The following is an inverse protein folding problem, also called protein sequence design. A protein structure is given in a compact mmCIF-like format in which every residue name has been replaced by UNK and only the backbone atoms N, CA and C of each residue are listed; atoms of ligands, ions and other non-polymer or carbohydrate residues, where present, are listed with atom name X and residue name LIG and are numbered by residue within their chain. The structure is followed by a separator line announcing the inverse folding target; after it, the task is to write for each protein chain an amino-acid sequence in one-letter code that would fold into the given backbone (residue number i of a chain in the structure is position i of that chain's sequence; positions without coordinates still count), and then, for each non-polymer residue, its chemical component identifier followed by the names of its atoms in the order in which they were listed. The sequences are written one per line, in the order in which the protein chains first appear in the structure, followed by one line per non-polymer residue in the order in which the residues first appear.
data_IF_547784212333
#
_entry.id   IF_547784212333
#
_cell.length_a   1.000
_cell.length_b   1.000
_cell.length_c   1.000
_cell.angle_alpha   90.00
_cell.angle_beta   90.00
_cell.angle_gamma   90.00
#
_symmetry.space_group_name_H-M   'P 1'
#
loop_
_entity.id
_entity.type
_entity.pdbx_description
1 polymer ?
#
# COMPACT_ATOMS: atom_id res chain seq x y z
N UNK A 1 -81.23 26.63 -23.19
CA UNK A 1 -79.82 25.76 -23.53
C UNK A 1 -80.42 24.61 -24.52
N UNK A 2 -79.88 24.35 -25.67
CA UNK A 2 -80.22 23.50 -26.59
C UNK A 2 -79.56 22.35 -26.56
N UNK A 3 -80.38 21.11 -26.53
CA UNK A 3 -79.97 19.97 -26.09
C UNK A 3 -78.57 19.68 -26.96
N UNK A 4 -78.24 20.18 -27.73
CA UNK A 4 -76.98 19.38 -28.59
C UNK A 4 -76.11 20.73 -28.25
N UNK A 5 -76.32 21.82 -27.41
CA UNK A 5 -74.80 22.55 -26.98
C UNK A 5 -74.35 21.85 -25.55
N UNK A 6 -75.43 21.00 -24.45
CA UNK A 6 -75.17 20.17 -23.64
C UNK A 6 -74.07 18.94 -24.21
N UNK A 7 -74.25 18.36 -25.52
CA UNK A 7 -73.69 17.35 -26.10
C UNK A 7 -72.72 17.84 -26.92
N UNK A 8 -72.28 18.83 -27.32
CA UNK A 8 -70.78 19.44 -27.91
C UNK A 8 -70.11 19.86 -25.91
N UNK A 9 -70.86 20.10 -25.34
CA UNK A 9 -70.20 20.84 -24.38
C UNK A 9 -69.22 19.65 -23.46
N UNK A 10 -70.13 18.67 -23.03
CA UNK A 10 -69.80 17.40 -22.52
C UNK A 10 -68.96 16.26 -23.54
N UNK A 11 -68.67 16.33 -24.52
CA UNK A 11 -67.89 15.66 -25.80
C UNK A 11 -66.74 16.42 -25.48
N UNK A 12 -66.57 17.74 -25.68
CA UNK A 12 -65.46 18.86 -25.70
C UNK A 12 -64.31 18.09 -24.07
N UNK A 13 -65.73 18.49 -23.09
CA UNK A 13 -64.48 17.78 -21.81
C UNK A 13 -64.05 16.43 -21.71
N UNK A 14 -64.76 15.57 -22.64
CA UNK A 14 -64.48 14.50 -22.70
C UNK A 14 -63.08 14.00 -23.35
N UNK A 15 -63.13 14.86 -24.71
CA UNK A 15 -61.77 15.23 -25.32
C UNK A 15 -60.70 15.51 -24.18
N UNK A 16 -61.12 16.87 -24.04
CA UNK A 16 -60.24 17.56 -23.32
C UNK A 16 -59.57 16.52 -21.98
N UNK A 17 -60.12 15.59 -21.21
CA UNK A 17 -59.77 14.93 -20.46
C UNK A 17 -58.93 13.37 -20.74
N UNK A 18 -59.43 13.10 -21.89
CA UNK A 18 -58.72 11.91 -22.91
C UNK A 18 -57.23 12.60 -23.22
N UNK A 19 -57.46 13.85 -23.70
CA UNK A 19 -56.23 14.49 -24.33
C UNK A 19 -54.86 14.79 -23.42
N UNK A 20 -55.26 15.05 -22.37
CA UNK A 20 -54.25 14.91 -20.44
C UNK A 20 -53.77 13.68 -20.19
N UNK A 21 -54.74 12.26 -20.11
CA UNK A 21 -54.60 11.01 -20.13
C UNK A 21 -53.26 10.92 -21.67
N UNK A 22 -53.56 11.10 -22.34
CA UNK A 22 -52.58 10.56 -23.35
C UNK A 22 -51.58 11.29 -22.94
N UNK A 23 -51.43 12.83 -22.55
CA UNK A 23 -49.92 13.33 -22.30
C UNK A 23 -49.79 13.00 -20.83
N UNK A 24 -50.11 12.42 -20.16
CA UNK A 24 -49.64 11.83 -19.13
C UNK A 24 -48.95 10.85 -18.91
N UNK A 25 -49.48 9.59 -19.60
CA UNK A 25 -49.39 8.46 -20.09
C UNK A 25 -47.89 8.61 -21.26
N UNK A 26 -48.27 9.66 -21.83
CA UNK A 26 -46.44 9.63 -22.72
C UNK A 26 -45.40 10.66 -21.83
N UNK A 27 -46.00 10.95 -20.97
CA UNK A 27 -45.26 11.85 -19.40
C UNK A 27 -43.92 10.68 -18.96
N UNK A 28 -45.22 9.44 -18.64
CA UNK A 28 -45.06 8.55 -17.74
C UNK A 28 -43.88 7.79 -18.38
N UNK A 29 -44.45 7.37 -19.48
CA UNK A 29 -43.20 6.82 -20.92
C UNK A 29 -41.58 7.32 -20.79
N UNK A 30 -41.76 8.63 -20.98
CA UNK A 30 -40.59 9.20 -20.64
C UNK A 30 -39.54 9.78 -19.66
N UNK A 31 -40.65 8.97 -18.27
CA UNK A 31 -39.81 8.62 -17.12
C UNK A 31 -38.99 7.70 -17.29
N UNK A 32 -39.66 6.41 -17.66
CA UNK A 32 -38.43 4.82 -18.06
C UNK A 32 -37.48 5.71 -18.79
N UNK A 33 -36.31 5.66 -18.40
CA UNK A 33 -35.04 6.12 -18.61
C UNK A 33 -35.21 3.69 -19.23
N UNK A 34 -35.40 3.72 -21.03
CA UNK A 34 -35.34 2.95 -21.71
C UNK A 34 -33.56 2.36 -21.85
N UNK A 35 -32.63 3.10 -21.00
CA UNK A 35 -31.53 3.34 -20.61
C UNK A 35 -31.14 2.27 -19.45
N UNK A 36 -31.97 2.00 -18.77
CA UNK A 36 -31.82 1.15 -17.53
C UNK A 36 -32.53 0.00 -18.15
N UNK A 37 -33.35 -0.51 -19.10
CA UNK A 37 -33.85 -1.79 -19.66
C UNK A 37 -32.62 -2.32 -20.63
N UNK A 38 -31.75 -1.76 -20.83
CA UNK A 38 -30.58 -1.89 -21.66
C UNK A 38 -29.71 -3.23 -20.91
N UNK A 39 -29.54 -3.01 -19.90
CA UNK A 39 -28.73 -3.83 -18.80
C UNK A 39 -29.11 -5.04 -18.22
N UNK A 40 -30.46 -5.23 -18.61
CA UNK A 40 -31.16 -7.03 -18.57
C UNK A 40 -30.71 -7.55 -19.18
N UNK A 41 -29.10 -7.73 -19.72
CA UNK A 41 -28.97 -8.52 -20.09
C UNK A 41 -28.68 -10.10 -19.12
N UNK A 42 -29.58 -11.17 -19.72
CA UNK A 42 -29.65 -12.18 -18.90
C UNK A 42 -28.37 -12.92 -18.18
N UNK A 43 -28.86 -12.25 -17.13
CA UNK A 43 -27.08 -11.98 -15.74
C UNK A 43 -27.23 -13.95 -15.68
N UNK A 44 -26.88 -14.78 -16.49
CA UNK A 44 -26.57 -16.02 -15.80
C UNK A 44 -25.29 -16.02 -14.48
N UNK A 45 -26.27 -16.07 -13.44
CA UNK A 45 -25.57 -15.70 -12.11
C UNK A 45 -24.30 -16.81 -12.41
N UNK A 46 -23.43 -15.89 -12.34
CA UNK A 46 -21.90 -16.40 -12.80
C UNK A 46 -21.58 -17.23 -11.02
N UNK A 47 -21.15 -18.32 -11.26
CA UNK A 47 -20.75 -19.18 -10.11
C UNK A 47 -19.17 -18.90 -9.54
N UNK A 48 -18.48 -18.53 -8.59
CA UNK A 48 -17.23 -18.30 -8.05
C UNK A 48 -16.35 -20.01 -8.66
N UNK A 49 -15.32 -19.45 -9.13
CA UNK A 49 -14.80 -20.63 -10.10
C UNK A 49 -13.82 -21.06 -8.32
N UNK A 50 -13.76 -22.31 -8.54
CA UNK A 50 -12.80 -22.92 -7.41
C UNK A 50 -11.61 -24.12 -7.80
N UNK A 51 -11.87 -24.28 -9.27
CA UNK A 51 -10.95 -24.64 -10.42
C UNK A 51 -9.21 -24.34 -10.71
N UNK A 52 -9.18 -22.64 -10.20
CA UNK A 52 -8.37 -22.13 -11.23
C UNK A 52 -7.06 -22.67 -10.45
N UNK A 53 -5.69 -22.35 -10.85
CA UNK A 53 -4.54 -22.75 -10.26
C UNK A 53 -3.41 -21.78 -10.25
N UNK A 54 -2.99 -20.80 -9.28
CA UNK A 54 -2.45 -19.99 -9.70
C UNK A 54 -1.00 -20.38 -8.61
N UNK A 55 -0.06 -20.16 -9.29
CA UNK A 55 1.22 -20.99 -8.44
C UNK A 55 2.33 -20.04 -8.56
N UNK A 56 2.87 -19.70 -7.55
CA UNK A 56 4.21 -18.80 -7.77
C UNK A 56 5.79 -19.58 -7.58
N UNK A 57 6.59 -19.02 -8.46
CA UNK A 57 7.55 -19.80 -9.21
C UNK A 57 9.18 -18.49 -8.84
N UNK A 58 10.20 -19.28 -8.26
CA UNK A 58 11.29 -18.42 -8.74
C UNK A 58 11.78 -18.43 -10.42
N UNK A 59 13.34 -18.16 -10.89
CA UNK A 59 13.87 -18.44 -12.08
C UNK A 59 14.17 -19.61 -12.35
N UNK A 60 14.22 -20.52 -11.60
CA UNK A 60 14.63 -21.60 -11.47
C UNK A 60 13.21 -22.78 -11.26
N UNK A 61 12.15 -21.97 -11.29
CA UNK A 61 10.99 -22.77 -11.43
C UNK A 61 10.83 -23.32 -10.03
N UNK A 62 11.14 -22.79 -8.85
CA UNK A 62 11.12 -23.71 -7.38
C UNK A 62 9.69 -22.68 -6.64
N UNK A 63 9.48 -23.63 -6.06
CA UNK A 63 7.90 -22.38 -5.56
C UNK A 63 8.60 -21.78 -4.52
N UNK A 64 7.91 -20.54 -4.31
CA UNK A 64 7.91 -19.47 -3.96
C UNK A 64 6.39 -19.65 -2.82
N UNK A 65 6.92 -19.93 -1.45
CA UNK A 65 5.95 -20.30 -0.23
C UNK A 65 5.83 -18.83 0.57
N UNK A 66 4.59 -18.38 1.21
CA UNK A 66 3.98 -17.71 1.95
C UNK A 66 3.85 -16.61 1.44
N UNK A 67 4.04 -16.23 0.09
CA UNK A 67 3.60 -15.12 -0.86
C UNK A 67 2.10 -14.96 -0.65
N UNK A 68 1.98 -12.89 -0.44
CA UNK A 68 0.20 -12.56 -0.41
C UNK A 68 0.41 -12.07 -1.72
N UNK A 69 -0.42 -11.99 -2.13
CA UNK A 69 -1.14 -10.80 -3.33
C UNK A 69 -2.34 -10.72 -3.74
N UNK A 70 -2.54 -10.12 -4.02
CA UNK A 70 -4.40 -9.14 -4.07
C UNK A 70 -4.17 -9.27 -5.69
N UNK A 71 -6.01 -10.03 -6.02
CA UNK A 71 -6.38 -9.57 -6.90
C UNK A 71 -7.61 -8.86 -7.36
N UNK A 72 -7.23 -7.89 -7.69
CA UNK A 72 -8.59 -6.73 -7.81
C UNK A 72 -8.78 -6.85 -9.33
N UNK A 73 -10.43 -6.74 -9.44
CA UNK A 73 -10.98 -6.62 -10.50
C UNK A 73 -10.80 -5.62 -11.14
N UNK A 74 -10.90 -5.31 -12.52
CA UNK A 74 -10.75 -4.34 -13.59
C UNK A 74 -11.60 -3.40 -13.63
N UNK A 75 -13.45 -3.87 -12.94
CA UNK A 75 -14.36 -3.61 -12.79
C UNK A 75 -14.86 -2.80 -11.15
N UNK A 76 -13.79 -3.29 -10.65
CA UNK A 76 -13.81 -2.92 -9.37
C UNK A 76 -14.71 -3.37 -8.03
N UNK A 77 -15.61 -4.44 -8.86
CA UNK A 77 -16.74 -4.59 -7.95
C UNK A 77 -16.03 -6.11 -6.88
N UNK A 78 -14.76 -6.74 -7.43
CA UNK A 78 -14.08 -8.11 -6.61
C UNK A 78 -12.56 -7.44 -5.99
N UNK A 79 -12.31 -7.94 -4.91
CA UNK A 79 -10.69 -7.76 -4.18
C UNK A 79 -10.75 -8.90 -3.49
N UNK A 80 -9.62 -9.42 -3.51
CA UNK A 80 -8.89 -10.88 -3.37
C UNK A 80 -8.01 -10.90 -2.44
N UNK A 81 -7.30 -10.97 -1.41
CA UNK A 81 -6.12 -11.50 -1.09
C UNK A 81 -5.94 -12.72 -1.19
N UNK A 82 -4.95 -13.40 -1.77
CA UNK A 82 -4.44 -14.80 -2.00
C UNK A 82 -3.13 -15.02 -1.20
N UNK A 83 -3.21 -16.56 -0.62
CA UNK A 83 -1.52 -16.80 0.55
C UNK A 83 -1.26 -18.08 -0.45
N UNK A 84 -0.02 -18.30 -0.93
CA UNK A 84 0.44 -19.39 -1.26
C UNK A 84 1.04 -20.25 -0.57
N UNK A 85 0.85 -21.90 -0.53
CA UNK A 85 1.07 -22.95 0.35
C UNK A 85 3.07 -23.40 0.19
N UNK A 86 3.39 -24.34 1.10
CA UNK A 86 4.94 -24.12 0.69
C UNK A 86 4.75 -24.84 -0.41
N UNK A 87 4.01 -25.68 -1.97
CA UNK A 87 4.48 -25.68 -2.80
C UNK A 87 4.50 -24.43 -3.46
N UNK A 88 4.27 -23.51 -3.30
CA UNK A 88 3.96 -21.72 -3.87
C UNK A 88 1.99 -21.66 -4.54
N UNK A 89 1.69 -22.60 -4.52
CA UNK A 89 0.39 -23.00 -4.44
C UNK A 89 -1.10 -21.57 -3.94
N UNK A 90 -1.67 -20.48 -4.58
CA UNK A 90 -2.28 -19.34 -3.98
C UNK A 90 -3.91 -20.71 -3.52
N UNK A 91 -4.18 -21.18 -2.76
CA UNK A 91 -5.44 -21.93 -2.24
C UNK A 91 -6.22 -21.19 -1.53
N UNK A 92 -5.32 -20.11 -0.39
CA UNK A 92 -6.42 -19.54 0.86
C UNK A 92 -6.42 -18.10 -0.05
N UNK A 93 -7.86 -18.30 -0.21
CA UNK A 93 -8.79 -16.49 -0.84
C UNK A 93 -9.48 -16.13 0.10
N UNK A 94 -9.32 -14.92 0.05
CA UNK A 94 -9.99 -13.93 1.17
C UNK A 94 -10.86 -13.23 1.08
N UNK A 95 -11.55 -12.75 0.71
CA UNK A 95 -12.75 -11.49 0.30
C UNK A 95 -11.75 -10.49 1.11
N UNK A 96 -11.43 -9.31 0.20
CA UNK A 96 -10.30 -8.62 1.41
C UNK A 96 -11.37 -7.49 1.96
N UNK A 97 -12.88 -7.29 1.36
CA UNK A 97 -13.60 -6.48 2.13
C UNK A 97 -13.81 -6.77 3.38
N UNK A 98 -14.29 -7.97 3.32
CA UNK A 98 -15.34 -8.71 4.70
C UNK A 98 -13.85 -9.86 5.79
N UNK A 99 -12.69 -10.10 5.45
CA UNK A 99 -11.65 -10.53 5.74
C UNK A 99 -12.20 -12.36 5.41
N UNK A 100 -13.36 -12.85 4.83
CA UNK A 100 -13.65 -14.11 5.25
C UNK A 100 -13.28 -15.18 3.80
N UNK A 101 -12.81 -15.86 4.14
CA UNK A 101 -12.46 -16.81 3.41
C UNK A 101 -13.20 -17.47 2.70
N UNK A 102 -13.47 -17.75 1.32
CA UNK A 102 -14.16 -18.00 0.25
C UNK A 102 -13.44 -19.12 -0.64
N UNK A 103 -14.81 -19.58 -1.17
CA UNK A 103 -14.03 -20.74 -2.14
C UNK A 103 -13.57 -20.97 -3.24
N UNK A 104 -13.70 -19.56 -4.33
CA UNK A 104 -13.05 -19.29 -5.31
C UNK A 104 -13.09 -18.23 -5.74
N UNK A 105 -13.28 -17.59 -7.02
CA UNK A 105 -13.36 -16.12 -7.48
C UNK A 105 -14.10 -16.24 -8.40
N UNK A 106 -14.70 -15.13 -8.70
CA UNK A 106 -15.54 -14.94 -9.41
C UNK A 106 -15.14 -14.20 -10.82
N UNK A 107 -15.88 -14.99 -11.93
CA UNK A 107 -14.84 -14.63 -13.35
C UNK A 107 -15.39 -13.63 -13.70
N UNK A 108 -13.62 -13.12 -14.13
CA UNK A 108 -13.25 -11.61 -14.68
C UNK A 108 -12.43 -11.40 -14.56
N UNK A 109 -11.73 -10.50 -15.16
CA UNK A 109 -10.28 -9.66 -15.35
C UNK A 109 -9.95 -9.00 -14.12
N UNK A 110 -8.57 -9.52 -13.80
CA UNK A 110 -8.11 -9.07 -12.40
C UNK A 110 -6.53 -8.60 -12.58
N UNK A 111 -6.44 -7.56 -12.33
CA UNK A 111 -5.01 -6.62 -11.42
C UNK A 111 -3.89 -7.34 -10.71
N UNK A 112 -3.22 -8.27 -10.06
CA UNK A 112 -2.17 -8.85 -9.67
C UNK A 112 -1.30 -7.71 -9.06
N UNK A 113 -1.21 -7.66 -7.60
CA UNK A 113 -0.02 -6.81 -6.89
C UNK A 113 0.04 -7.86 -5.83
N UNK A 114 1.20 -7.31 -5.53
CA UNK A 114 2.10 -8.01 -4.48
C UNK A 114 1.24 -7.27 -2.82
N UNK A 115 1.21 -8.16 -1.82
CA UNK A 115 0.81 -7.68 -0.58
C UNK A 115 1.56 -7.99 0.56
N UNK A 116 2.08 -8.81 0.38
CA UNK A 116 3.77 -9.11 1.43
C UNK A 116 4.25 -10.31 0.55
N UNK A 117 5.91 -9.96 0.39
CA UNK A 117 6.52 -10.89 -0.31
C UNK A 117 7.10 -11.80 0.80
N UNK A 118 7.92 -12.71 -0.03
CA UNK A 118 8.24 -13.81 0.67
C UNK A 118 9.66 -13.47 1.45
N UNK A 119 10.14 -13.79 2.36
CA UNK A 119 11.29 -13.53 2.56
C UNK A 119 12.30 -13.63 1.29
N UNK A 120 13.56 -12.95 0.70
CA UNK A 120 14.04 -13.30 -0.36
C UNK A 120 13.65 -12.68 -1.60
N UNK A 121 12.46 -12.92 -1.52
CA UNK A 121 12.17 -12.98 -2.77
C UNK A 121 11.04 -11.54 -2.97
N UNK A 122 10.71 -11.04 -4.45
CA UNK A 122 9.76 -10.02 -4.79
C UNK A 122 9.34 -10.54 -6.24
N UNK A 123 8.07 -9.44 -6.15
CA UNK A 123 7.32 -10.15 -7.60
C UNK A 123 7.77 -8.94 -8.75
N UNK A 124 8.20 -10.17 -9.44
CA UNK A 124 8.93 -9.87 -10.84
C UNK A 124 8.09 -8.90 -11.77
N UNK A 125 6.38 -8.98 -11.72
CA UNK A 125 5.74 -8.02 -12.40
C UNK A 125 4.54 -8.33 -11.93
N UNK A 126 4.57 -6.54 -11.12
CA UNK A 126 3.52 -6.11 -9.96
C UNK A 126 2.75 -5.37 -10.75
N UNK A 127 1.43 -5.27 -11.18
CA UNK A 127 -0.25 -5.08 -11.90
C UNK A 127 -0.25 -5.96 -13.43
N UNK A 128 0.47 -7.25 -12.77
CA UNK A 128 0.03 -8.43 -14.24
C UNK A 128 -1.49 -7.99 -14.35
N UNK A 129 -2.11 -8.13 -15.21
CA UNK A 129 -3.59 -8.71 -15.59
C UNK A 129 -3.37 -10.13 -15.81
N UNK A 130 -4.52 -10.85 -15.40
CA UNK A 130 -5.14 -12.03 -15.73
C UNK A 130 -6.17 -12.65 -15.47
N UNK A 131 -7.13 -13.32 -16.12
CA UNK A 131 -8.65 -13.53 -16.75
C UNK A 131 -8.75 -14.53 -16.20
N UNK A 132 -10.11 -14.70 -14.72
CA UNK A 132 -10.59 -16.04 -14.63
C UNK A 132 -11.88 -16.06 -15.14
N UNK A 133 -11.79 -16.99 -15.85
CA UNK A 133 -12.94 -17.37 -16.62
C UNK A 133 -13.80 -18.49 -16.62
N UNK A 134 -15.01 -18.69 -17.46
CA UNK A 134 -15.74 -19.63 -16.60
C UNK A 134 -16.21 -21.15 -16.96
N UNK A 135 -15.40 -20.93 -17.74
CA UNK A 135 -15.53 -21.94 -19.35
C UNK A 135 -14.77 -22.64 -19.57
N UNK A 136 -13.13 -21.97 -19.01
CA UNK A 136 -11.70 -22.84 -19.48
C UNK A 136 -10.93 -22.95 -18.17
N UNK A 137 -10.12 -23.80 -18.32
CA UNK A 137 -9.24 -23.86 -17.56
C UNK A 137 -8.50 -22.58 -17.15
N UNK A 138 -8.16 -22.04 -15.53
CA UNK A 138 -7.62 -21.18 -15.37
C UNK A 138 -6.12 -21.57 -14.68
N UNK A 139 -4.90 -21.41 -15.35
CA UNK A 139 -3.60 -21.77 -15.33
C UNK A 139 -2.44 -20.52 -15.51
N UNK A 140 -2.12 -20.06 -14.30
CA UNK A 140 -0.92 -19.19 -13.89
C UNK A 140 0.02 -19.46 -13.18
N UNK A 141 1.24 -18.87 -13.66
CA UNK A 141 2.50 -18.79 -13.22
C UNK A 141 2.83 -17.24 -12.65
N UNK A 142 2.76 -17.01 -11.72
CA UNK A 142 3.60 -15.58 -10.79
C UNK A 142 4.89 -15.40 -10.45
N UNK A 143 5.96 -15.26 -11.49
CA UNK A 143 7.41 -15.28 -11.49
C UNK A 143 7.93 -14.07 -10.35
N UNK A 144 8.52 -14.73 -9.04
CA UNK A 144 9.21 -13.63 -8.48
C UNK A 144 10.74 -14.19 -8.65
N UNK A 145 11.65 -12.90 -8.15
CA UNK A 145 13.07 -12.28 -8.55
C UNK A 145 13.35 -12.50 -6.91
N UNK A 146 14.84 -12.71 -7.06
CA UNK A 146 15.82 -11.95 -5.81
C UNK A 146 15.62 -10.80 -5.45
N UNK A 147 14.79 -10.58 -4.03
CA UNK A 147 15.07 -9.30 -3.50
C UNK A 147 16.34 -8.95 -3.33
N UNK A 148 16.74 -7.40 -3.86
CA UNK A 148 17.90 -6.98 -3.65
C UNK A 148 17.81 -5.84 -2.71
N UNK A 149 17.15 -5.75 -1.97
CA UNK A 149 16.92 -4.45 -1.17
C UNK A 149 16.35 -5.18 0.10
N UNK A 150 16.25 -4.26 1.16
CA UNK A 150 15.52 -4.72 2.67
C UNK A 150 15.38 -3.37 3.17
N UNK A 151 14.65 -2.58 4.41
CA UNK A 151 14.58 -0.97 5.25
C UNK A 151 15.46 -1.79 6.16
N UNK A 152 16.33 -0.48 6.38
CA UNK A 152 16.75 -0.56 7.98
C UNK A 152 16.43 1.00 8.65
N UNK A 153 15.40 0.76 9.50
CA UNK A 153 15.11 1.98 10.69
C UNK A 153 16.38 1.74 11.68
N UNK A 154 16.68 3.44 11.88
CA UNK A 154 17.11 3.46 12.94
C UNK A 154 16.69 4.40 14.18
N UNK A 155 16.40 4.25 15.65
CA UNK A 155 16.03 5.29 16.70
C UNK A 155 17.40 5.75 16.69
N UNK A 156 17.55 7.31 17.21
CA UNK A 156 18.47 7.71 17.74
C UNK A 156 17.85 8.52 18.99
N UNK A 157 18.77 8.42 20.17
CA UNK A 157 18.58 8.68 21.23
C UNK A 157 19.80 8.44 22.48
N UNK A 158 19.56 9.42 23.88
CA UNK A 158 20.28 9.41 24.91
C UNK A 158 20.35 8.10 25.39
N UNK A 159 21.52 7.66 26.04
CA UNK A 159 21.11 6.47 26.97
C UNK A 159 19.71 5.94 27.86
N UNK A 160 19.32 7.50 28.25
CA UNK A 160 18.29 7.30 29.00
C UNK A 160 16.70 7.62 27.97
N UNK A 161 17.23 7.13 26.71
CA UNK A 161 15.61 6.55 26.00
C UNK A 161 15.38 8.11 25.46
N UNK A 162 16.10 9.15 25.98
CA UNK A 162 15.78 10.58 25.42
C UNK A 162 15.96 10.75 24.13
N UNK A 163 14.75 11.02 23.06
CA UNK A 163 14.86 10.96 21.45
C UNK A 163 16.50 11.84 20.44
N UNK A 164 17.12 11.32 20.05
CA UNK A 164 17.77 13.12 19.30
C UNK A 164 17.24 13.33 17.74
N UNK A 165 16.86 13.99 17.56
CA UNK A 165 16.63 14.37 15.99
C UNK A 165 17.98 15.38 15.86
N UNK A 166 18.28 15.11 14.01
CA UNK A 166 18.98 15.95 13.40
C UNK A 166 20.09 15.06 13.27
N UNK A 167 20.15 14.02 13.43
CA UNK A 167 21.22 13.44 13.53
C UNK A 167 21.38 12.13 12.02
N UNK A 168 22.63 12.24 11.56
CA UNK A 168 22.97 11.62 9.93
C UNK A 168 24.13 10.90 10.14
N UNK A 169 23.38 9.62 9.88
CA UNK A 169 24.13 8.14 9.72
C UNK A 169 24.50 8.02 7.87
N UNK A 170 25.87 7.02 8.10
CA UNK A 170 25.69 6.39 7.01
C UNK A 170 26.51 5.32 7.19
N UNK A 171 25.41 4.00 6.60
CA UNK A 171 25.72 3.02 6.35
C UNK A 171 26.80 2.47 5.29
N UNK A 172 27.79 1.90 6.05
CA UNK A 172 28.62 1.20 4.94
C UNK A 172 29.10 -0.54 4.35
N UNK A 173 28.29 -0.57 3.49
CA UNK A 173 28.35 -1.98 3.21
C UNK A 173 29.91 -2.60 3.38
N UNK A 174 30.39 -4.04 4.25
CA UNK A 174 31.42 -4.23 4.57
C UNK A 174 31.86 -5.19 3.73
N UNK A 175 31.08 -5.51 2.87
CA UNK A 175 31.76 -6.20 1.63
C UNK A 175 31.97 -5.68 0.46
N UNK A 176 31.16 -4.43 0.07
CA UNK A 176 31.57 -3.67 -0.90
C UNK A 176 31.78 -2.63 -0.94
N UNK A 177 31.99 -1.91 0.39
CA UNK A 177 33.06 -0.61 1.06
C UNK A 177 31.61 0.51 0.18
N UNK A 178 30.49 0.33 -0.47
CA UNK A 178 29.62 1.38 -0.61
C UNK A 178 28.93 1.82 0.50
N UNK A 179 28.41 2.99 0.31
CA UNK A 179 28.33 3.78 1.17
C UNK A 179 26.81 4.05 0.88
N UNK A 180 26.01 4.21 2.45
CA UNK A 180 24.60 5.04 1.75
C UNK A 180 24.52 6.12 2.93
N UNK A 181 24.10 7.27 3.08
CA UNK A 181 23.86 8.41 4.03
C UNK A 181 21.80 8.11 3.98
N UNK A 182 21.60 8.01 5.66
CA UNK A 182 20.36 8.34 5.92
C UNK A 182 19.92 9.74 5.80
N UNK A 183 18.35 10.18 5.46
CA UNK A 183 18.27 11.49 5.94
C UNK A 183 18.19 12.03 7.52
N UNK A 184 18.33 12.83 7.93
CA UNK A 184 18.56 13.20 9.12
C UNK A 184 17.17 12.92 9.85
N UNK A 185 17.68 12.35 10.99
CA UNK A 185 16.20 11.89 11.90
C UNK A 185 15.42 13.01 12.37
N UNK A 186 14.48 12.74 12.59
CA UNK A 186 13.07 12.94 12.61
C UNK A 186 13.02 13.40 14.17
N UNK A 187 11.99 14.40 14.40
CA UNK A 187 11.67 15.02 15.87
C UNK A 187 11.62 13.81 17.04
N UNK A 188 10.88 12.68 16.82
CA UNK A 188 11.15 11.50 17.82
C UNK A 188 12.56 10.71 17.25
N UNK A 189 13.24 11.09 16.93
CA UNK A 189 14.78 10.06 16.65
C UNK A 189 14.72 9.11 15.67
N UNK A 190 13.62 9.04 14.77
CA UNK A 190 13.71 8.29 13.65
C UNK A 190 14.50 8.33 12.59
N UNK A 191 14.85 7.78 11.84
CA UNK A 191 15.63 7.76 10.33
C UNK A 191 15.29 6.27 9.61
N UNK A 192 15.49 6.59 8.20
CA UNK A 192 15.11 4.85 7.27
C UNK A 192 15.74 4.91 6.22
N UNK A 193 16.49 4.05 5.89
CA UNK A 193 17.30 3.92 4.44
C UNK A 193 16.71 2.77 3.82
N UNK A 194 16.86 2.58 2.55
CA UNK A 194 16.70 1.12 2.14
C UNK A 194 17.47 0.55 1.16
N UNK A 195 18.52 0.05 1.54
CA UNK A 195 19.57 -0.66 1.19
C UNK A 195 19.31 -1.73 0.38
N UNK A 196 20.50 -2.30 -0.15
CA UNK A 196 20.65 -3.68 -0.85
C UNK A 196 20.79 -4.41 0.40
N UNK A 197 20.48 -6.13 0.00
CA UNK A 197 21.30 -7.14 1.01
C UNK A 197 22.53 -6.87 1.51
N UNK A 198 22.53 -7.24 2.97
CA UNK A 198 24.28 -7.02 3.20
C UNK A 198 24.30 -6.90 4.80
N UNK A 199 25.73 -6.59 4.74
CA UNK A 199 26.13 -6.44 6.32
C UNK A 199 26.80 -5.24 6.57
N UNK A 200 26.29 -4.36 7.25
CA UNK A 200 26.78 -2.68 6.87
C UNK A 200 26.95 -2.22 8.58
N UNK A 201 28.18 -1.40 8.40
CA UNK A 201 28.86 -0.99 9.73
C UNK A 201 27.80 0.34 9.27
N UNK A 202 27.68 0.80 10.40
CA UNK A 202 26.86 2.03 10.86
C UNK A 202 27.89 3.31 11.32
N UNK A 203 27.87 4.16 10.97
CA UNK A 203 29.02 5.76 11.16
C UNK A 203 27.96 6.77 11.49
N UNK A 204 27.63 7.49 12.45
CA UNK A 204 27.49 9.20 12.81
C UNK A 204 28.43 10.05 12.35
N UNK A 205 27.76 10.75 11.36
CA UNK A 205 28.62 11.47 10.39
C UNK A 205 27.86 13.23 10.43
N UNK A 206 27.14 13.08 11.26
CA UNK A 206 27.00 14.34 12.22
C UNK A 206 25.50 14.27 13.17
N UNK A 207 26.08 14.85 14.67
CA UNK A 207 25.05 14.73 15.55
C UNK A 207 24.79 16.50 15.78
N UNK A 208 23.68 16.88 16.05
CA UNK A 208 23.54 18.11 16.43
C UNK A 208 24.53 18.84 17.43
N UNK A 209 24.61 18.30 18.47
CA UNK A 209 26.29 19.02 19.34
C UNK A 209 27.15 18.48 19.21
N UNK A 210 27.85 17.56 18.34
CA UNK A 210 28.73 17.11 17.96
C UNK A 210 29.33 16.62 16.58
N UNK A 211 30.16 17.51 16.17
CA UNK A 211 30.75 16.97 14.67
C UNK A 211 31.51 15.71 14.28
N UNK A 212 32.04 15.43 15.71
CA UNK A 212 32.74 14.23 15.83
C UNK A 212 32.08 12.83 15.01
N UNK A 213 32.67 12.33 14.15
CA UNK A 213 32.25 11.02 13.72
C UNK A 213 32.52 9.82 14.56
N UNK A 214 31.22 9.39 15.01
CA UNK A 214 31.56 7.78 15.79
C UNK A 214 30.73 7.11 15.05
N UNK A 215 31.27 5.76 15.34
CA UNK A 215 31.17 4.04 15.07
C UNK A 215 29.88 3.54 15.76
N UNK A 216 29.01 3.00 15.04
CA UNK A 216 27.87 2.71 15.61
C UNK A 216 27.60 0.95 15.75
N UNK A 217 26.60 -0.13 15.92
CA UNK A 217 26.50 -1.14 15.56
C UNK A 217 27.06 -1.53 14.10
N UNK A 218 27.34 -2.96 14.09
CA UNK A 218 26.71 -3.62 12.86
C UNK A 218 25.42 -4.35 12.75
N UNK A 219 24.65 -3.98 11.21
CA UNK A 219 23.59 -4.76 10.93
C UNK A 219 23.25 -5.36 10.14
N UNK A 220 22.69 -6.49 10.37
CA UNK A 220 22.26 -7.19 8.61
C UNK A 220 21.11 -6.68 7.83
N UNK A 221 20.70 -5.89 6.75
CA UNK A 221 19.66 -6.12 5.87
C UNK A 221 19.26 -7.25 5.44
N UNK A 222 18.42 -7.67 5.38
CA UNK A 222 17.79 -9.01 4.71
C UNK A 222 16.80 -8.24 3.33
N UNK A 223 16.31 -9.11 2.66
CA UNK A 223 15.68 -8.90 1.53
C UNK A 223 13.92 -8.61 1.70
N UNK A 224 13.61 -7.87 1.70
CA UNK A 224 11.94 -7.33 1.85
C UNK A 224 11.61 -7.27 3.29
N UNK A 225 13.12 -6.99 4.15
CA UNK A 225 12.47 -7.20 5.85
C UNK A 225 12.69 -5.24 5.96
N UNK A 226 12.51 -5.55 6.98
CA UNK A 226 12.40 -3.94 7.88
C UNK A 226 12.89 -4.05 9.19
N UNK A 227 14.24 -4.20 9.34
CA UNK A 227 15.06 -4.34 10.47
C UNK A 227 14.74 -3.00 11.37
N UNK A 228 15.17 -3.05 12.61
CA UNK A 228 14.77 -1.74 13.33
C UNK A 228 16.19 -1.88 14.52
N UNK A 229 16.68 -1.23 14.61
CA UNK A 229 18.23 -0.86 15.80
C UNK A 229 17.96 0.42 16.01
N UNK A 230 18.78 0.74 17.04
CA UNK A 230 18.86 1.73 18.23
C UNK A 230 20.75 2.26 18.26
N UNK A 231 20.37 3.52 18.00
CA UNK A 231 21.92 4.16 18.54
C UNK A 231 21.97 5.30 19.88
N UNK A 232 22.51 4.72 20.97
CA UNK A 232 22.22 5.39 21.82
C UNK A 232 23.23 6.29 22.20
N UNK A 233 23.22 6.97 21.67
CA UNK A 233 24.64 8.75 22.67
C UNK A 233 24.59 8.49 24.02
N UNK A 234 26.09 9.14 24.05
CA UNK A 234 26.25 9.49 25.60
C UNK A 234 25.45 11.21 26.23
N UNK A 235 25.45 11.39 27.26
CA UNK A 235 25.17 12.71 27.49
C UNK A 235 26.30 13.73 26.39
N UNK A 236 26.40 14.74 26.33
CA UNK A 236 27.06 15.88 25.76
C UNK A 236 27.27 16.39 26.91
N UNK A 237 28.41 16.67 27.51
CA UNK A 237 28.55 17.30 28.64
C UNK A 237 28.74 18.26 27.69
N UNK A 238 27.65 19.91 28.02
CA UNK A 238 27.77 20.58 27.90
C UNK A 238 28.39 21.63 28.75
N UNK A 239 30.14 21.47 28.57
CA UNK A 239 30.73 22.69 29.30
C UNK A 239 30.72 24.05 28.96
N UNK A 240 29.56 24.52 29.01
CA UNK A 240 29.68 26.20 28.63
C UNK A 240 30.30 26.47 29.56
N UNK A 241 31.82 27.19 29.47
CA UNK A 241 32.69 27.77 30.54
C UNK A 241 32.35 29.25 30.15
N UNK A 242 31.75 30.18 30.92
CA UNK A 242 31.74 31.58 31.14
C UNK A 242 32.88 32.11 31.90
N UNK A 243 33.50 32.67 31.32
CA UNK A 243 34.26 33.78 31.95
C UNK A 243 33.65 34.88 31.92
N UNK A 244 33.13 35.50 33.04
CA UNK A 244 33.27 37.10 33.44
C UNK A 244 34.65 37.86 33.19
N UNK A 245 34.99 38.67 32.73
CA UNK A 245 36.01 39.39 32.37
C UNK A 245 35.78 40.74 32.64
N UNK A 246 36.74 41.74 33.34
CA UNK A 246 36.82 42.73 33.64
C UNK A 246 36.85 43.35 32.08
N UNK A 247 36.20 44.49 32.05
CA UNK A 247 35.86 44.93 30.84
C UNK A 247 36.92 45.90 30.30
N UNK A 248 37.71 46.42 31.01
CA UNK A 248 38.95 47.51 31.40
C UNK A 248 40.22 46.84 31.50
N UNK A 249 40.47 45.72 32.09
CA UNK A 249 41.80 44.79 32.46
C UNK A 249 41.82 43.39 31.65
N UNK A 250 40.77 42.83 31.08
CA UNK A 250 40.43 41.98 30.95
C UNK A 250 40.74 40.20 31.67
N UNK A 251 40.95 40.88 33.04
CA UNK A 251 41.17 39.89 34.14
C UNK A 251 39.62 38.93 33.98
N UNK A 252 39.49 37.52 34.45
CA UNK A 252 39.00 36.86 35.13
C UNK A 252 38.22 37.54 36.08
N UNK A 253 37.13 37.86 36.52
CA UNK A 253 36.29 38.23 37.71
C UNK A 253 35.81 36.93 38.58
N UNK A 254 36.64 36.82 40.02
CA UNK A 254 36.34 35.98 40.50
C UNK A 254 35.04 36.11 41.55
N UNK A 255 33.94 34.78 41.55
CA UNK A 255 32.78 35.31 42.56
C UNK A 255 31.91 35.65 42.00
N UNK A 256 31.70 35.73 40.57
CA UNK A 256 30.51 35.84 39.88
C UNK A 256 29.61 35.03 39.14
#
# INVERSE_FOLDING_TARGET
MKLNEVIELKQQHYFRKLTVILTVVSLMLSLFDISALAAATDTKKQSPIESFVIRGLDDNEQAVPNAKINLKSENGKYDYTLSSDNRGFFKTVVETLTGHTVRGIMPGKYHVSSIAAPTGYQLEKSNELIEIAADQANFYHLYYTDASQGDLVVKTQLQDGTPVSGVVLMAVNQKTNESYTAPASDDKGWTKLTLPTGRYQLKVIFHPDSSEPQWAPTVTVSANQSLTTTVDFGKTKGEMMTTVTDQTTGDPLVGV
#
